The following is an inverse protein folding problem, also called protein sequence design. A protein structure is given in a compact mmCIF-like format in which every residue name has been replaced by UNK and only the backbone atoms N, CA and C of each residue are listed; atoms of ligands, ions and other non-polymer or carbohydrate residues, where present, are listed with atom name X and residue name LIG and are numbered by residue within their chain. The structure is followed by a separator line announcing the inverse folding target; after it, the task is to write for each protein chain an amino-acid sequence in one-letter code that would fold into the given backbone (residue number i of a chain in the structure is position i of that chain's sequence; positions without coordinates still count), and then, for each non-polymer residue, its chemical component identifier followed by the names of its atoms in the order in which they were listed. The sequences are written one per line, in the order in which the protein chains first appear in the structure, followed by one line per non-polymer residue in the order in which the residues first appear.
data_IF_361984021356
#
_entry.id   IF_361984021356
#
_cell.length_a   1.000
_cell.length_b   1.000
_cell.length_c   1.000
_cell.angle_alpha   90.00
_cell.angle_beta   90.00
_cell.angle_gamma   90.00
#
_symmetry.space_group_name_H-M   'P 1'
#
loop_
_entity.id
_entity.type
_entity.pdbx_description
1 polymer ?
#
# COMPACT_ATOMS: atom_id res chain seq x y z
N UNK A 1 -13.16 19.58 -0.94
CA UNK A 1 -12.75 19.62 0.55
C UNK A 1 -12.66 21.24 1.01
N UNK A 2 -11.76 21.87 1.17
CA UNK A 2 -11.85 23.06 1.36
C UNK A 2 -13.05 23.96 1.53
N UNK A 3 -13.97 23.99 0.72
CA UNK A 3 -14.90 24.58 0.98
C UNK A 3 -16.45 24.00 1.41
N UNK A 4 -15.90 22.43 2.06
CA UNK A 4 -16.90 21.59 2.71
C UNK A 4 -16.39 21.64 3.87
N UNK A 5 -15.34 21.97 4.31
CA UNK A 5 -14.87 22.02 5.54
C UNK A 5 -14.41 23.52 6.34
N UNK A 6 -15.00 24.34 5.87
CA UNK A 6 -14.19 25.75 6.28
C UNK A 6 -13.38 26.12 6.99
N UNK A 7 -13.47 26.73 8.25
CA UNK A 7 -12.37 26.68 8.70
C UNK A 7 -12.31 25.44 9.90
N UNK A 8 -12.44 24.46 9.47
CA UNK A 8 -11.57 23.06 9.92
C UNK A 8 -10.15 22.77 9.82
N UNK A 9 -9.56 22.33 10.68
CA UNK A 9 -8.16 22.23 10.48
C UNK A 9 -8.03 20.38 9.94
N UNK A 10 -7.71 20.60 8.76
CA UNK A 10 -7.52 18.61 8.42
C UNK A 10 -6.61 18.89 7.38
N UNK A 11 -5.99 17.51 7.32
CA UNK A 11 -4.70 17.21 6.44
C UNK A 11 -5.17 15.68 5.47
N UNK A 12 -4.80 15.86 4.04
CA UNK A 12 -4.73 15.16 3.25
C UNK A 12 -3.74 14.30 3.12
N UNK A 13 -3.75 13.14 3.81
CA UNK A 13 -2.95 11.89 3.71
C UNK A 13 -3.12 10.71 2.68
N UNK A 14 -1.61 9.77 2.73
CA UNK A 14 -1.98 8.97 1.63
C UNK A 14 -2.69 7.62 2.86
N UNK A 15 -3.73 7.03 2.23
CA UNK A 15 -4.65 5.79 2.39
C UNK A 15 -3.58 4.69 3.70
N UNK A 16 -2.42 4.29 3.40
CA UNK A 16 -1.36 3.56 4.36
C UNK A 16 -1.27 4.20 5.51
N UNK A 17 -1.39 5.56 5.66
CA UNK A 17 -1.31 6.19 7.31
C UNK A 17 -2.66 6.03 8.27
N UNK A 18 -3.47 5.65 7.49
CA UNK A 18 -4.88 5.32 8.02
C UNK A 18 -4.65 3.81 8.50
N UNK A 19 -4.50 2.68 7.65
CA UNK A 19 -3.60 1.51 7.54
C UNK A 19 -2.88 1.01 8.85
N UNK A 20 -1.38 2.26 8.85
CA UNK A 20 -0.48 1.92 10.02
C UNK A 20 -1.84 2.70 11.43
N UNK A 21 -2.35 4.37 11.65
CA UNK A 21 -3.05 4.14 12.25
C UNK A 21 -3.91 3.52 13.27
N UNK A 22 -4.54 2.35 12.56
CA UNK A 22 -5.60 1.64 12.65
C UNK A 22 -5.21 0.43 13.09
N UNK A 23 -3.87 0.06 12.42
CA UNK A 23 -3.41 -1.49 13.55
C UNK A 23 -2.41 -1.29 14.15
N UNK A 24 -1.73 0.03 14.61
CA UNK A 24 -0.60 0.27 15.50
C UNK A 24 -1.65 1.24 16.32
N UNK A 25 -2.67 1.76 16.25
CA UNK A 25 -2.87 2.50 17.35
C UNK A 25 -2.23 4.05 17.37
N UNK A 26 -1.94 4.36 16.24
CA UNK A 26 -0.94 5.62 15.97
C UNK A 26 0.36 5.37 16.66
N UNK A 27 0.92 4.13 17.31
CA UNK A 27 2.17 3.94 17.76
C UNK A 27 3.59 3.61 16.57
N UNK A 28 4.32 3.89 17.13
CA UNK A 28 5.59 3.43 16.14
C UNK A 28 5.74 2.32 15.63
N UNK A 29 6.34 1.82 14.10
CA UNK A 29 6.18 0.47 13.70
C UNK A 29 5.85 0.85 12.03
N UNK A 30 5.15 -0.87 11.69
CA UNK A 30 5.47 -0.87 10.05
C UNK A 30 4.22 -1.70 10.46
N UNK A 31 3.09 -0.89 8.95
CA UNK A 31 2.22 -1.49 8.79
C UNK A 31 2.44 -2.05 7.21
N UNK A 32 1.99 -3.03 7.11
CA UNK A 32 1.80 -3.76 5.45
C UNK A 32 0.63 -4.22 4.85
N UNK A 33 0.13 -3.21 3.63
CA UNK A 33 -0.88 -3.22 3.54
C UNK A 33 -0.77 -4.42 2.04
N UNK A 34 -1.81 -5.31 1.90
CA UNK A 34 -2.06 -6.42 1.06
C UNK A 34 -3.29 -6.35 0.62
N UNK A 35 -3.56 -6.10 -0.73
CA UNK A 35 -4.74 -6.55 -0.91
C UNK A 35 -5.31 -6.28 -2.15
N UNK A 36 -6.09 -5.37 -3.03
CA UNK A 36 -5.20 -5.38 -4.65
C UNK A 36 -4.35 -4.57 -4.68
N UNK A 37 -3.63 -3.64 -4.41
CA UNK A 37 -2.26 -3.45 -4.57
C UNK A 37 -1.35 -3.71 -3.27
N UNK A 38 -0.19 -3.51 -2.77
CA UNK A 38 0.80 -3.43 -1.94
C UNK A 38 1.47 -2.58 -1.62
N UNK A 39 1.90 -2.32 -0.06
CA UNK A 39 2.71 -1.08 0.42
C UNK A 39 3.02 -1.28 1.49
N UNK A 40 4.24 -1.20 2.01
CA UNK A 40 4.60 -1.16 3.16
C UNK A 40 5.11 0.59 3.87
N UNK A 41 4.56 0.70 4.92
CA UNK A 41 4.76 2.47 5.51
C UNK A 41 5.22 1.96 6.72
N UNK A 42 5.98 2.76 7.70
CA UNK A 42 6.33 2.63 8.48
C UNK A 42 6.64 4.14 9.43
N UNK A 43 6.43 4.44 10.91
CA UNK A 43 6.63 5.48 11.38
C UNK A 43 7.37 5.55 12.66
N UNK A 44 8.67 5.87 12.71
CA UNK A 44 9.54 5.92 13.57
C UNK A 44 9.17 7.02 15.20
N UNK A 45 9.75 6.83 16.47
CA UNK A 45 9.36 7.95 17.65
C UNK A 45 10.03 9.07 17.10
N UNK A 46 10.60 9.26 16.61
CA UNK A 46 11.00 10.47 16.06
C UNK A 46 9.59 11.33 15.00
N UNK A 47 8.81 10.49 14.62
CA UNK A 47 7.75 10.57 13.63
C UNK A 47 8.24 11.12 12.16
N UNK A 48 9.30 10.30 12.03
CA UNK A 48 10.18 10.40 10.68
C UNK A 48 9.07 8.94 9.93
N UNK A 49 8.72 9.32 8.37
CA UNK A 49 7.96 8.33 8.02
C UNK A 49 8.32 7.71 6.64
N UNK A 50 8.51 6.19 6.15
CA UNK A 50 9.56 5.71 5.14
C UNK A 50 8.08 5.10 4.80
N UNK A 51 8.03 4.45 3.39
CA UNK A 51 7.85 4.01 2.40
C UNK A 51 8.30 2.42 1.32
N UNK A 52 7.99 1.57 0.98
CA UNK A 52 8.33 0.54 0.56
C UNK A 52 7.10 0.37 -0.51
N UNK A 53 7.29 0.31 -2.07
CA UNK A 53 6.54 -0.06 -2.72
C UNK A 53 5.06 0.92 -2.46
N UNK A 54 3.88 0.65 -3.66
CA UNK A 54 2.88 1.47 -3.61
C UNK A 54 3.17 2.10 -5.09
N UNK A 55 3.92 2.05 -5.89
CA UNK A 55 3.94 2.15 -7.52
C UNK A 55 2.78 2.17 -7.96
N UNK A 56 1.99 0.72 -7.75
CA UNK A 56 0.75 0.55 -8.68
C UNK A 56 0.85 -0.95 -9.65
N UNK A 57 0.21 -1.25 -10.12
CA UNK A 57 0.06 -2.47 -10.67
C UNK A 57 0.76 -2.79 -12.34
N UNK A 58 1.47 -1.49 -12.36
CA UNK A 58 2.60 -1.84 -13.65
C UNK A 58 3.87 -1.92 -13.21
N UNK A 59 4.15 -1.04 -12.33
CA UNK A 59 5.82 -1.31 -11.93
C UNK A 59 6.28 -1.52 -10.11
N UNK A 60 5.28 -2.30 -10.10
CA UNK A 60 5.26 -2.37 -8.04
C UNK A 60 4.07 -2.93 -8.05
N UNK A 61 3.51 -2.86 -6.98
CA UNK A 61 2.50 -4.00 -5.56
C UNK A 61 2.77 -5.47 -5.88
N UNK A 62 4.32 -6.18 -5.46
CA UNK A 62 4.67 -7.06 -5.58
C UNK A 62 4.10 -7.56 -4.20
N UNK A 63 3.58 -8.58 -4.27
CA UNK A 63 2.68 -9.20 -2.89
C UNK A 63 1.00 -9.02 -3.03
N UNK A 64 0.53 -8.34 -4.03
CA UNK A 64 -0.92 -8.19 -3.95
C UNK A 64 -1.40 -8.77 -4.64
N UNK A 65 -2.93 -8.97 -4.55
CA UNK A 65 -3.33 -9.98 -5.51
C UNK A 65 -3.82 -9.94 -7.25
N UNK A 66 -3.16 -8.42 -7.45
CA UNK A 66 -2.95 -8.50 -8.67
C UNK A 66 -1.88 -8.85 -9.28
N UNK A 67 -0.49 -8.98 -8.44
CA UNK A 67 0.75 -9.12 -8.79
C UNK A 67 0.54 -10.49 -9.09
N UNK A 68 0.12 -11.60 -7.96
CA UNK A 68 -0.34 -12.79 -7.99
C UNK A 68 -1.05 -13.24 -8.78
N UNK A 69 -2.14 -12.81 -9.45
CA UNK A 69 -2.98 -13.34 -10.49
C UNK A 69 -2.08 -12.84 -11.39
N UNK A 70 -1.38 -11.87 -11.92
CA UNK A 70 -0.31 -11.88 -12.93
C UNK A 70 0.55 -12.95 -13.17
N UNK A 71 1.00 -13.11 -12.61
CA UNK A 71 2.08 -13.98 -12.42
C UNK A 71 1.68 -15.46 -12.57
N UNK A 72 0.50 -15.96 -12.07
CA UNK A 72 -0.50 -17.29 -11.92
C UNK A 72 -0.40 -17.05 -13.61
N UNK A 73 -0.98 -16.45 -14.34
CA UNK A 73 -1.49 -16.27 -15.48
C UNK A 73 -0.20 -16.74 -16.43
N UNK A 74 1.11 -15.82 -16.03
CA UNK A 74 2.42 -15.70 -16.74
C UNK A 74 3.04 -17.28 -16.79
N UNK A 75 2.92 -18.06 -15.59
CA UNK A 75 3.45 -19.08 -14.99
C UNK A 75 2.24 -20.24 -16.26
N UNK A 76 1.00 -19.81 -16.27
CA UNK A 76 0.10 -21.13 -16.88
C UNK A 76 0.45 -20.81 -18.16
N UNK A 77 0.91 -19.81 -18.73
CA UNK A 77 0.83 -19.45 -20.38
C UNK A 77 2.09 -20.15 -20.43
N UNK A 78 3.58 -19.95 -19.89
CA UNK A 78 4.58 -21.13 -19.78
C UNK A 78 4.21 -22.53 -20.17
N UNK A 79 3.73 -23.37 -19.14
CA UNK A 79 3.17 -24.65 -19.35
C UNK A 79 2.48 -24.96 -20.47
N UNK A 80 1.25 -23.96 -20.63
CA UNK A 80 0.68 -23.83 -22.06
C UNK A 80 1.86 -24.10 -23.54
N UNK A 81 3.03 -23.57 -23.01
CA UNK A 81 3.74 -23.38 -24.45
C UNK A 81 4.58 -24.35 -24.12
N UNK A 82 5.01 -25.51 -23.41
CA UNK A 82 5.94 -26.49 -22.79
C UNK A 82 7.23 -25.83 -22.14
N UNK A 83 7.46 -24.64 -21.49
CA UNK A 83 8.49 -24.39 -21.10
C UNK A 83 8.56 -23.67 -19.58
#
# INVERSE_FOLDING_TARGET
VKTLLQNSRFRCGNDVEAGWAGSLACQPGINLVGGTGAIGFGKDQSGKMARAGGWGYYCGDEGSAYWLGKKLISLFGKEADGR
#
